data_IF_583212311187
#
_entry.id   IF_583212311187
#
_cell.length_a   1.000
_cell.length_b   1.000
_cell.length_c   1.000
_cell.angle_alpha   90.00
_cell.angle_beta   90.00
_cell.angle_gamma   90.00
#
_symmetry.space_group_name_H-M   'P 1'
#
loop_
_entity.id
_entity.type
_entity.pdbx_description
1 polymer ?
#
# COMPACT_ATOMS: atom_id res chain seq x y z
N UNK A 1 78.66 6.86 28.30
CA UNK A 1 79.20 5.48 27.23
C UNK A 1 77.66 5.61 26.75
N UNK A 2 77.44 5.90 25.30
CA UNK A 2 76.29 5.45 24.39
C UNK A 2 74.86 5.55 25.20
N UNK A 3 73.73 6.02 24.69
CA UNK A 3 73.16 6.37 23.00
C UNK A 3 71.81 6.94 23.42
N UNK A 4 71.65 8.21 22.37
CA UNK A 4 70.90 7.97 21.20
C UNK A 4 69.19 7.55 21.78
N UNK A 5 68.35 8.09 20.77
CA UNK A 5 68.10 8.99 19.83
C UNK A 5 67.08 9.69 19.56
N UNK A 6 66.83 11.52 19.95
CA UNK A 6 65.71 11.88 18.68
C UNK A 6 64.33 11.85 19.03
N UNK A 7 63.74 12.73 18.70
CA UNK A 7 63.76 13.96 17.69
C UNK A 7 62.11 15.07 17.59
N UNK A 8 62.39 16.13 17.45
CA UNK A 8 61.48 17.15 17.10
C UNK A 8 60.11 17.54 17.75
N UNK A 9 59.98 18.72 17.89
CA UNK A 9 58.84 19.32 18.06
C UNK A 9 58.77 20.84 17.28
N UNK A 10 57.98 20.87 15.89
CA UNK A 10 58.16 21.77 15.40
C UNK A 10 57.01 23.16 16.07
N UNK A 11 57.13 24.23 16.07
CA UNK A 11 56.18 25.64 16.29
C UNK A 11 55.36 25.49 15.06
N UNK A 12 53.98 26.17 15.55
CA UNK A 12 52.89 26.27 15.25
C UNK A 12 52.83 27.74 15.31
N UNK A 13 52.26 28.42 14.35
CA UNK A 13 51.89 29.94 14.38
C UNK A 13 51.37 30.23 13.14
N UNK A 14 50.40 31.07 13.40
CA UNK A 14 49.50 31.51 12.51
C UNK A 14 47.71 30.65 12.11
N UNK A 15 46.48 31.54 11.89
CA UNK A 15 46.21 33.33 12.00
C UNK A 15 44.75 32.92 11.69
N UNK A 16 43.55 34.13 12.24
CA UNK A 16 42.48 33.90 12.01
C UNK A 16 42.09 34.30 10.59
N UNK A 17 41.08 33.95 10.41
CA UNK A 17 39.95 33.90 9.24
C UNK A 17 38.76 33.45 9.13
N UNK A 18 37.53 34.67 9.40
CA UNK A 18 36.46 34.08 9.44
C UNK A 18 35.48 33.40 8.01
N UNK A 19 34.98 32.64 8.23
CA UNK A 19 33.93 31.82 7.27
C UNK A 19 32.72 31.71 8.07
N UNK A 20 31.87 32.64 7.55
CA UNK A 20 30.18 32.18 7.79
C UNK A 20 29.69 31.12 6.53
N UNK A 21 29.31 29.49 8.14
CA UNK A 21 28.13 28.62 6.52
C UNK A 21 27.06 28.97 7.21
N UNK A 22 26.27 29.27 6.10
CA UNK A 22 24.69 29.26 5.95
C UNK A 22 24.65 27.58 5.84
N UNK A 23 24.18 26.81 6.19
CA UNK A 23 23.05 25.52 6.13
C UNK A 23 21.83 25.63 5.37
N UNK A 24 22.31 25.15 3.72
CA UNK A 24 20.62 25.34 3.53
C UNK A 24 19.83 23.66 3.50
N UNK A 25 18.93 24.01 3.80
CA UNK A 25 17.47 23.24 4.15
C UNK A 25 16.98 23.25 2.62
N UNK A 26 17.45 22.10 2.01
CA UNK A 26 16.62 22.46 0.61
C UNK A 26 15.04 21.91 0.57
N UNK A 27 14.73 23.15 0.22
CA UNK A 27 13.03 22.48 -0.21
C UNK A 27 12.24 21.35 -0.51
N UNK A 28 11.48 20.51 -0.76
CA UNK A 28 11.39 19.41 -1.37
C UNK A 28 10.79 19.76 -2.32
N UNK A 29 10.70 20.12 -3.43
CA UNK A 29 10.16 20.47 -4.82
C UNK A 29 8.90 19.08 -5.13
N UNK A 30 7.96 19.28 -4.67
CA UNK A 30 6.98 18.54 -4.98
C UNK A 30 6.55 19.11 -6.66
N UNK A 31 6.57 17.85 -7.50
CA UNK A 31 6.52 17.96 -8.89
C UNK A 31 5.08 18.54 -9.77
N UNK A 32 5.19 19.40 -10.65
CA UNK A 32 4.32 20.68 -10.90
C UNK A 32 4.08 19.92 -12.57
N UNK A 33 2.91 19.68 -12.56
CA UNK A 33 1.98 19.83 -13.46
C UNK A 33 0.47 19.29 -13.61
N UNK A 34 -0.76 19.98 -13.68
CA UNK A 34 -1.16 21.29 -14.48
C UNK A 34 -2.36 21.77 -13.67
N UNK A 35 -2.40 23.23 -13.40
CA UNK A 35 -3.36 24.07 -13.26
C UNK A 35 -4.63 23.77 -14.05
N UNK A 36 -5.37 22.54 -14.33
CA UNK A 36 -6.28 22.43 -14.95
C UNK A 36 -7.11 22.95 -13.98
N UNK A 37 -8.57 23.24 -14.45
CA UNK A 37 -9.53 23.92 -14.14
C UNK A 37 -10.20 23.07 -13.47
N UNK A 38 -10.16 22.35 -13.18
CA UNK A 38 -11.45 20.75 -12.69
C UNK A 38 -10.81 20.52 -10.83
N UNK A 39 -11.42 20.56 -10.27
CA UNK A 39 -11.72 20.34 -8.69
C UNK A 39 -10.51 18.90 -8.70
N UNK A 40 -10.20 19.52 -7.77
CA UNK A 40 -8.89 17.81 -7.61
C UNK A 40 -9.32 17.23 -6.30
N UNK A 41 -9.45 16.26 -5.72
CA UNK A 41 -9.66 14.82 -5.86
C UNK A 41 -9.95 15.29 -3.88
N UNK A 42 -8.93 16.08 -3.77
CA UNK A 42 -9.08 16.50 -1.96
C UNK A 42 -9.93 17.57 -1.72
N UNK A 43 -10.39 18.19 -2.79
CA UNK A 43 -11.68 18.94 -2.39
C UNK A 43 -12.70 18.44 -2.40
N UNK A 44 -12.93 17.03 -2.99
CA UNK A 44 -14.15 16.59 -2.44
C UNK A 44 -14.23 15.51 -1.21
N UNK A 45 -13.12 14.64 -1.60
CA UNK A 45 -12.29 13.56 -0.44
C UNK A 45 -11.67 14.62 0.96
N UNK A 46 -12.01 13.95 2.14
CA UNK A 46 -10.77 14.09 3.32
C UNK A 46 -9.65 13.22 3.00
N UNK A 47 -8.59 13.88 2.17
CA UNK A 47 -7.37 13.62 2.16
C UNK A 47 -6.40 13.86 3.17
N UNK A 48 -6.76 14.64 4.11
CA UNK A 48 -5.80 15.34 5.29
C UNK A 48 -5.03 14.35 5.99
N UNK A 49 -5.18 13.05 6.11
CA UNK A 49 -4.45 12.23 6.81
C UNK A 49 -3.90 11.02 5.74
N UNK A 50 -3.92 11.27 4.66
CA UNK A 50 -2.93 10.61 3.53
C UNK A 50 -2.06 11.26 2.56
N UNK A 51 -1.85 10.29 2.19
CA UNK A 51 0.01 10.74 1.02
C UNK A 51 -0.30 9.70 -0.08
N UNK A 52 -0.23 9.88 -1.37
CA UNK A 52 -0.37 9.06 -2.56
C UNK A 52 1.12 9.27 -2.83
N UNK A 53 1.03 7.69 -3.71
CA UNK A 53 2.69 7.54 -4.44
C UNK A 53 1.58 7.21 -5.94
N UNK A 54 1.83 8.27 -6.78
CA UNK A 54 2.11 8.12 -7.92
C UNK A 54 3.40 6.81 -8.97
N UNK A 55 2.93 6.39 -9.89
CA UNK A 55 3.38 5.69 -10.86
C UNK A 55 4.37 6.65 -12.00
N UNK A 56 4.64 7.73 -11.65
CA UNK A 56 5.61 8.46 -12.37
C UNK A 56 6.62 9.13 -11.47
N UNK A 57 8.05 9.67 -12.52
CA UNK A 57 8.90 10.39 -11.75
C UNK A 57 8.74 11.98 -12.85
N UNK A 58 8.31 12.82 -12.27
CA UNK A 58 7.88 13.91 -12.72
C UNK A 58 9.32 15.04 -12.63
N UNK A 59 9.81 14.69 -11.77
CA UNK A 59 11.18 15.34 -11.05
C UNK A 59 12.45 14.69 -11.44
N UNK A 60 12.43 13.41 -12.17
CA UNK A 60 13.27 12.94 -12.71
C UNK A 60 13.79 12.34 -11.71
N UNK A 61 13.66 12.33 -10.88
CA UNK A 61 15.12 11.70 -9.24
C UNK A 61 14.78 9.83 -9.69
N UNK A 62 14.51 9.31 -10.30
CA UNK A 62 14.30 7.96 -10.73
C UNK A 62 13.38 7.00 -9.88
N UNK A 63 12.55 7.83 -9.06
CA UNK A 63 11.75 7.35 -8.26
C UNK A 63 10.16 7.52 -8.75
N UNK A 64 9.44 6.72 -7.70
CA UNK A 64 8.07 7.04 -8.06
C UNK A 64 7.56 8.21 -7.35
N UNK A 65 6.74 9.29 -7.39
CA UNK A 65 6.65 10.34 -7.34
C UNK A 65 5.54 10.16 -5.93
N UNK A 66 5.95 11.17 -5.20
CA UNK A 66 4.87 10.82 -3.82
C UNK A 66 4.42 12.46 -3.58
N UNK A 67 3.20 12.67 -3.62
CA UNK A 67 2.54 13.77 -2.94
C UNK A 67 2.24 13.44 -1.56
N UNK A 68 2.71 14.57 -0.49
CA UNK A 68 2.21 14.85 0.98
C UNK A 68 0.84 15.26 0.94
N UNK A 69 -0.05 14.78 2.00
CA UNK A 69 -0.90 14.98 2.52
C UNK A 69 -1.59 16.52 2.58
N UNK A 70 -0.48 17.83 2.68
CA UNK A 70 -0.91 19.29 2.35
C UNK A 70 -0.98 19.63 0.89
N UNK A 71 -0.38 18.96 0.32
CA UNK A 71 -0.49 19.12 -1.61
C UNK A 71 -1.24 18.19 -1.95
N UNK A 72 -1.47 17.33 -1.49
CA UNK A 72 -2.40 16.26 -1.97
C UNK A 72 -4.25 17.04 -1.64
N UNK A 73 -4.11 17.71 -1.01
CA UNK A 73 -5.78 18.58 -0.90
C UNK A 73 -6.04 19.21 -2.33
N UNK A 74 -5.37 19.78 -3.27
CA UNK A 74 -5.05 20.42 -4.22
C UNK A 74 -4.04 20.05 -5.61
N UNK A 75 -4.26 18.41 -5.47
CA UNK A 75 -3.15 17.90 -6.35
C UNK A 75 -4.27 16.96 -6.90
N UNK A 76 -3.98 16.81 -8.46
CA UNK A 76 -4.27 15.65 -9.51
C UNK A 76 -3.46 15.51 -10.80
N UNK A 77 -3.49 13.96 -11.05
CA UNK A 77 -2.87 14.40 -12.66
C UNK A 77 -3.72 13.04 -13.22
N UNK A 78 -4.64 13.57 -14.22
CA UNK A 78 -5.67 13.15 -14.80
C UNK A 78 -5.03 11.67 -15.96
N UNK A 79 -4.01 10.90 -15.54
CA UNK A 79 -3.95 9.63 -15.62
C UNK A 79 -4.30 8.71 -14.90
N UNK A 80 -3.97 9.25 -13.54
CA UNK A 80 -3.33 8.06 -12.62
C UNK A 80 -4.34 8.73 -11.47
N UNK A 81 -4.46 10.16 -10.83
CA UNK A 81 -5.56 10.16 -9.81
C UNK A 81 -6.16 11.23 -10.05
N UNK A 82 -7.44 11.73 -10.27
CA UNK A 82 -8.67 12.90 -10.67
C UNK A 82 -9.76 12.23 -10.05
N UNK A 83 -10.50 13.19 -9.87
CA UNK A 83 -12.10 13.44 -10.00
C UNK A 83 -12.66 13.04 -11.56
N UNK A 84 -13.12 11.87 -11.55
CA UNK A 84 -14.60 11.31 -12.60
C UNK A 84 -16.19 12.83 -12.81
N UNK A 85 -16.94 12.58 -14.11
CA UNK A 85 -17.58 13.58 -14.26
C UNK A 85 -18.47 13.37 -12.67
N UNK A 86 -18.51 12.66 -12.26
CA UNK A 86 -19.80 12.36 -10.97
C UNK A 86 -18.50 12.87 -9.53
N UNK A 87 -17.79 13.40 -9.67
CA UNK A 87 -16.98 13.91 -8.75
C UNK A 87 -16.43 12.59 -7.48
N UNK A 88 -16.31 11.43 -8.57
CA UNK A 88 -15.94 10.45 -7.93
C UNK A 88 -13.94 10.11 -8.06
N UNK A 89 -13.28 9.54 -6.74
CA UNK A 89 -11.94 9.34 -7.03
C UNK A 89 -11.45 8.38 -7.61
N UNK A 90 -10.77 8.48 -9.18
CA UNK A 90 -10.25 7.54 -9.87
C UNK A 90 -8.68 7.41 -9.46
N UNK A 91 -8.67 6.35 -9.07
CA UNK A 91 -7.03 6.06 -9.49
C UNK A 91 -6.65 4.74 -10.68
N UNK A 92 -5.58 4.93 -11.22
CA UNK A 92 -4.75 4.28 -12.33
C UNK A 92 -3.37 3.78 -11.94
N UNK A 93 -2.97 2.89 -13.13
CA UNK A 93 -1.35 2.47 -12.82
C UNK A 93 -1.16 1.72 -13.87
N UNK A 94 -0.67 1.68 -15.40
CA UNK A 94 0.45 0.83 -16.29
C UNK A 94 0.66 -0.23 -15.13
N UNK A 95 0.89 -1.44 -15.93
CA UNK A 95 1.64 -2.59 -15.64
C UNK A 95 3.16 -2.21 -15.30
N UNK A 96 3.69 -1.37 -16.56
CA UNK A 96 5.45 -0.91 -16.68
C UNK A 96 5.21 0.62 -16.33
N UNK A 97 5.25 1.33 -15.03
CA UNK A 97 5.98 2.30 -15.04
C UNK A 97 6.76 2.90 -13.80
N UNK A 98 7.32 3.74 -12.98
CA UNK A 98 7.62 3.83 -11.69
C UNK A 98 7.10 2.89 -10.35
N UNK A 99 7.94 2.50 -10.03
CA UNK A 99 7.54 1.89 -8.38
C UNK A 99 8.07 2.17 -7.30
N UNK A 100 7.66 1.97 -6.20
CA UNK A 100 8.16 2.25 -4.65
C UNK A 100 10.07 1.24 -4.98
N UNK A 101 10.31 1.82 -3.92
CA UNK A 101 11.49 0.51 -3.88
C UNK A 101 11.30 -0.81 -3.13
N UNK A 102 10.03 -0.79 -2.29
CA UNK A 102 9.53 -2.37 -1.65
C UNK A 102 8.98 -2.58 -2.60
N UNK A 103 8.39 -2.69 -3.66
CA UNK A 103 7.65 -3.63 -4.48
C UNK A 103 8.06 -3.14 -6.36
N UNK A 104 7.99 -3.99 -6.84
CA UNK A 104 8.08 -4.57 -8.44
C UNK A 104 6.53 -4.20 -9.20
N UNK A 105 5.54 -3.73 -8.89
CA UNK A 105 4.45 -3.70 -9.24
C UNK A 105 4.37 -1.81 -8.92
N UNK A 106 3.16 -1.27 -9.79
CA UNK A 106 2.87 0.15 -9.85
C UNK A 106 2.00 0.11 -8.93
N UNK A 107 1.62 1.83 -8.55
CA UNK A 107 0.15 1.93 -8.08
C UNK A 107 0.02 2.97 -8.18
N UNK A 108 -1.22 3.47 -8.19
CA UNK A 108 -1.90 5.02 -8.03
C UNK A 108 -2.69 5.10 -6.36
N UNK A 109 -1.62 5.01 -5.21
CA UNK A 109 -2.13 3.91 -4.07
C UNK A 109 -2.12 5.38 -2.87
N UNK A 110 -3.04 5.45 -2.29
CA UNK A 110 -3.14 6.30 -0.79
C UNK A 110 -2.22 5.35 0.29
N UNK A 111 -1.63 6.08 1.30
CA UNK A 111 -0.66 5.79 1.99
C UNK A 111 -1.12 6.46 3.38
N UNK A 112 -2.28 6.04 4.90
CA UNK A 112 -2.30 6.89 5.58
C UNK A 112 -1.34 7.42 6.59
N UNK A 113 -1.55 8.65 6.86
CA UNK A 113 -0.48 9.51 7.81
C UNK A 113 -0.99 9.82 9.23
N UNK A 114 -0.70 9.50 10.15
CA UNK A 114 -1.13 10.83 11.25
C UNK A 114 -0.61 12.07 10.69
N UNK A 115 -1.22 13.08 11.56
CA UNK A 115 -1.00 14.55 11.60
C UNK A 115 -0.91 14.83 13.17
N UNK A 116 0.11 15.39 13.68
CA UNK A 116 0.33 15.93 14.83
C UNK A 116 -0.21 17.40 15.12
N UNK A 117 -0.30 17.51 16.46
CA UNK A 117 -1.19 18.81 17.08
C UNK A 117 -0.74 20.09 16.01
N UNK A 118 0.57 20.07 15.74
CA UNK A 118 1.10 21.61 15.06
C UNK A 118 1.07 21.15 13.42
N UNK A 119 0.25 19.98 13.30
CA UNK A 119 -0.21 20.27 11.59
C UNK A 119 1.04 19.70 10.52
N UNK A 120 2.34 18.91 11.51
CA UNK A 120 3.02 18.03 11.32
C UNK A 120 2.75 16.48 10.68
N UNK A 121 3.12 15.92 9.91
CA UNK A 121 3.78 14.15 10.07
C UNK A 121 4.84 14.00 10.13
N UNK A 122 4.59 12.97 11.60
CA UNK A 122 5.67 11.99 11.90
C UNK A 122 6.40 11.69 10.75
N UNK A 123 7.95 11.41 11.06
CA UNK A 123 8.49 10.42 9.99
C UNK A 123 8.20 8.85 10.06
N UNK A 124 8.84 8.49 8.84
CA UNK A 124 8.13 7.23 8.74
C UNK A 124 8.87 5.89 9.86
N UNK A 125 9.89 6.43 10.20
CA UNK A 125 10.44 5.67 11.61
C UNK A 125 10.36 6.26 13.08
N UNK A 126 9.20 6.98 13.08
CA UNK A 126 8.27 7.55 14.19
C UNK A 126 6.90 6.25 14.56
N UNK A 127 6.60 6.02 15.41
CA UNK A 127 5.42 5.03 15.56
C UNK A 127 4.36 5.74 15.92
N UNK A 128 4.56 7.52 15.77
CA UNK A 128 3.34 8.10 15.59
C UNK A 128 3.11 8.25 14.39
N UNK A 129 3.23 7.78 13.40
CA UNK A 129 3.20 7.74 11.71
C UNK A 129 1.87 6.46 11.46
N UNK A 130 1.91 5.82 12.58
CA UNK A 130 1.15 4.42 12.85
C UNK A 130 0.03 4.21 13.70
N UNK A 131 -0.64 3.20 13.66
CA UNK A 131 -1.22 2.60 14.88
C UNK A 131 -0.95 1.64 15.34
N UNK A 132 -1.21 0.66 16.27
CA UNK A 132 -0.91 -0.40 16.80
C UNK A 132 -1.95 -1.26 17.29
N UNK A 133 -1.76 -2.46 17.36
CA UNK A 133 -2.85 -3.49 17.85
C UNK A 133 -2.62 -2.89 19.64
N UNK A 134 -4.40 -3.02 19.87
CA UNK A 134 -3.96 -2.67 21.62
C UNK A 134 -2.94 -3.54 22.69
N UNK A 135 -3.16 -4.83 22.04
CA UNK A 135 -1.61 -6.04 23.17
C UNK A 135 -0.43 -5.95 22.77
N UNK A 136 -0.15 -4.40 21.81
CA UNK A 136 0.82 -4.15 21.25
C UNK A 136 1.94 -3.47 22.70
N UNK A 137 3.37 -4.25 22.81
CA UNK A 137 4.09 -3.99 24.57
C UNK A 137 3.82 -2.45 24.56
N UNK A 138 4.37 -1.60 23.69
CA UNK A 138 4.29 -0.12 23.55
C UNK A 138 3.08 0.80 23.02
N UNK A 139 1.80 0.32 23.33
CA UNK A 139 1.12 0.98 22.63
C UNK A 139 0.54 2.20 22.90
N UNK A 140 1.46 3.38 23.89
CA UNK A 140 0.97 4.38 24.27
C UNK A 140 2.49 4.96 23.46
N UNK A 141 2.87 4.60 22.10
CA UNK A 141 4.00 5.44 21.13
C UNK A 141 3.24 5.89 20.18
N UNK A 142 1.85 4.91 19.71
CA UNK A 142 1.71 5.06 18.47
C UNK A 142 0.59 6.18 18.56
N UNK A 143 0.03 6.77 17.39
CA UNK A 143 -1.06 7.83 17.16
C UNK A 143 -1.94 7.12 17.40
N UNK A 144 -2.69 5.71 17.43
CA UNK A 144 -4.01 5.18 17.93
C UNK A 144 -3.64 3.55 17.66
N UNK A 145 -4.83 3.47 18.47
CA UNK A 145 -4.55 1.67 18.66
C UNK A 145 -5.95 1.00 18.14
N UNK A 146 -5.45 0.20 17.06
CA UNK A 146 -6.29 -0.05 15.95
C UNK A 146 -6.89 1.12 14.89
N UNK A 147 -8.04 1.12 14.02
CA UNK A 147 -8.69 2.25 13.08
C UNK A 147 -9.58 1.38 12.07
N UNK A 148 -10.51 2.44 11.69
CA UNK A 148 -11.09 1.81 10.55
C UNK A 148 -11.08 2.58 9.84
N UNK A 149 -11.39 1.92 8.11
CA UNK A 149 -10.97 2.50 6.59
C UNK A 149 -12.30 1.70 6.29
N UNK A 150 -13.09 2.81 5.64
CA UNK A 150 -14.80 2.35 5.05
C UNK A 150 -14.32 3.17 3.51
N UNK A 151 -15.02 1.85 2.62
CA UNK A 151 -14.94 2.19 1.25
C UNK A 151 -15.83 2.03 0.48
N UNK A 152 -16.40 2.70 -0.54
CA UNK A 152 -17.62 2.10 -1.85
C UNK A 152 -16.71 2.57 -3.26
N UNK A 153 -16.78 1.72 -3.99
CA UNK A 153 -15.76 1.39 -5.32
C UNK A 153 -16.42 0.49 -6.26
N UNK A 154 -15.99 1.17 -7.44
CA UNK A 154 -15.85 0.13 -8.44
C UNK A 154 -14.74 -0.14 -9.39
N UNK A 155 -14.43 -1.44 -9.79
CA UNK A 155 -13.36 -1.38 -10.63
C UNK A 155 -13.47 -1.10 -12.05
N UNK A 156 -12.58 -0.75 -12.62
CA UNK A 156 -12.96 -0.15 -14.15
C UNK A 156 -12.45 -1.26 -14.82
N UNK A 157 -10.94 -1.50 -14.43
CA UNK A 157 -10.23 -1.91 -15.58
C UNK A 157 -9.03 -2.78 -14.77
N UNK A 158 -9.11 -3.99 -14.88
CA UNK A 158 -7.64 -4.65 -14.46
C UNK A 158 -7.07 -5.63 -16.52
N UNK A 159 -5.62 -5.21 -15.76
CA UNK A 159 -4.61 -5.74 -17.48
C UNK A 159 -5.50 -7.15 -17.52
N UNK A 160 -5.44 -7.47 -18.52
CA UNK A 160 -6.27 -8.39 -19.72
C UNK A 160 -5.33 -9.14 -20.19
N UNK A 161 -4.12 -8.99 -20.11
CA UNK A 161 -2.59 -9.64 -20.56
C UNK A 161 -1.91 -10.02 -19.98
N UNK A 162 -1.21 -11.54 -20.17
CA UNK A 162 -0.23 -11.96 -19.26
C UNK A 162 0.74 -13.24 -19.43
N UNK A 163 1.50 -12.82 -19.35
CA UNK A 163 2.70 -14.08 -20.30
C UNK A 163 1.97 -15.49 -19.51
N UNK A 164 1.79 -15.29 -18.02
CA UNK A 164 1.87 -16.33 -17.12
C UNK A 164 0.45 -16.02 -16.64
N UNK A 165 -0.90 -16.49 -17.10
CA UNK A 165 -1.88 -15.94 -16.65
C UNK A 165 -2.78 -17.02 -15.48
N UNK A 166 -2.04 -18.17 -15.72
CA UNK A 166 -1.79 -19.53 -14.41
C UNK A 166 -1.25 -18.61 -13.30
N UNK A 167 -0.66 -17.94 -13.19
CA UNK A 167 -0.01 -17.26 -11.99
C UNK A 167 -0.99 -16.00 -11.03
N UNK A 168 -1.46 -16.63 -9.56
CA UNK A 168 -2.34 -16.02 -8.77
C UNK A 168 -2.07 -14.32 -9.37
N UNK A 169 -1.04 -13.72 -9.37
CA UNK A 169 -1.17 -11.95 -9.08
C UNK A 169 -2.34 -11.60 -11.02
N UNK A 170 -2.18 -12.74 -11.45
CA UNK A 170 -2.02 -11.87 -12.97
C UNK A 170 -3.78 -11.56 -12.86
N UNK A 171 -4.01 -10.52 -13.66
CA UNK A 171 -5.44 -10.40 -14.25
C UNK A 171 -6.26 -9.41 -13.04
N UNK A 172 -5.55 -8.96 -11.32
CA UNK A 172 -5.72 -8.41 -9.96
C UNK A 172 -5.28 -7.01 -9.72
N UNK A 173 -6.19 -6.33 -9.07
CA UNK A 173 -5.67 -5.04 -8.44
C UNK A 173 -5.77 -5.52 -6.92
N UNK A 174 -5.27 -5.02 -5.99
CA UNK A 174 -5.66 -4.44 -4.87
C UNK A 174 -6.01 -3.15 -4.68
N UNK A 175 -7.22 -3.21 -3.57
CA UNK A 175 -8.40 -2.19 -3.84
C UNK A 175 -8.09 -1.51 -2.21
N UNK A 176 -7.59 -2.31 -1.82
CA UNK A 176 -7.68 -1.70 -0.02
C UNK A 176 -6.55 -2.31 0.76
N UNK A 177 -5.37 -2.38 1.54
CA UNK A 177 -5.04 -3.03 2.42
C UNK A 177 -4.45 -2.20 3.81
N UNK A 178 -4.21 -3.33 4.54
CA UNK A 178 -2.70 -2.90 5.81
C UNK A 178 -1.87 -3.23 5.76
N UNK A 179 -0.87 -2.79 5.88
CA UNK A 179 0.56 -2.90 5.56
C UNK A 179 1.23 -2.37 7.15
N UNK A 180 1.91 -3.27 6.86
CA UNK A 180 3.40 -3.19 8.25
C UNK A 180 4.46 -2.38 7.56
N UNK A 181 4.90 -1.37 9.18
CA UNK A 181 5.89 -0.62 8.56
C UNK A 181 7.17 -1.45 8.15
N UNK A 182 7.61 -1.14 7.34
CA UNK A 182 9.53 -1.66 6.57
C UNK A 182 10.40 -1.16 7.67
N UNK A 183 10.39 -1.57 9.11
CA UNK A 183 11.61 -1.32 9.75
C UNK A 183 13.18 -1.73 9.71
N UNK A 184 13.61 -1.59 8.89
CA UNK A 184 14.67 -2.23 8.39
C UNK A 184 15.86 -2.23 9.63
N UNK A 185 15.95 -1.07 9.94
CA UNK A 185 16.88 -1.25 11.43
C UNK A 185 16.43 -2.11 13.07
N UNK A 186 14.80 -2.70 12.62
CA UNK A 186 14.74 -3.11 13.87
C UNK A 186 14.06 -4.64 13.50
N UNK A 187 14.35 -5.21 12.00
CA UNK A 187 13.82 -6.51 11.19
C UNK A 187 14.54 -7.24 12.39
N UNK A 188 14.21 -8.74 12.40
CA UNK A 188 14.06 -9.88 12.78
C UNK A 188 14.73 -11.13 12.12
N UNK A 189 16.02 -11.97 12.16
CA UNK A 189 15.63 -13.35 11.20
C UNK A 189 14.49 -14.38 11.47
N UNK A 190 13.80 -13.86 12.68
CA UNK A 190 13.47 -15.00 13.43
C UNK A 190 12.34 -14.64 13.37
N UNK A 191 11.55 -13.60 13.20
CA UNK A 191 10.06 -13.17 13.90
C UNK A 191 9.36 -12.31 12.33
N UNK A 192 8.39 -12.10 12.73
CA UNK A 192 8.05 -11.26 11.42
C UNK A 192 7.81 -10.00 11.43
N UNK A 193 8.64 -9.12 12.34
CA UNK A 193 8.26 -7.58 12.86
C UNK A 193 9.50 -6.84 11.83
N UNK A 194 8.84 -5.63 11.57
CA UNK A 194 9.38 -4.77 10.28
C UNK A 194 9.86 -5.45 9.42
N UNK A 195 9.66 -6.47 8.84
CA UNK A 195 9.77 -6.84 7.05
C UNK A 195 8.73 -6.40 6.48
N UNK A 196 7.74 -5.15 7.00
CA UNK A 196 6.46 -5.18 6.14
C UNK A 196 5.74 -5.71 5.25
N UNK A 197 5.51 -6.88 5.73
CA UNK A 197 4.45 -7.82 5.51
C UNK A 197 2.75 -7.01 5.40
N UNK A 198 2.08 -7.72 4.91
CA UNK A 198 0.41 -6.96 4.87
C UNK A 198 -0.61 -7.60 5.69
N UNK A 199 -0.85 -7.37 6.55
CA UNK A 199 -2.18 -8.39 7.17
C UNK A 199 -3.44 -8.69 6.58
N UNK A 200 -3.59 -7.19 5.65
CA UNK A 200 -4.77 -7.64 4.72
C UNK A 200 -4.35 -6.67 3.13
N UNK A 201 -4.63 -7.82 2.11
CA UNK A 201 -4.57 -6.73 0.98
C UNK A 201 -5.95 -7.43 0.34
N UNK A 202 -7.23 -6.61 0.02
CA UNK A 202 -8.31 -6.74 -0.83
C UNK A 202 -8.18 -6.75 -1.95
N UNK A 203 -8.48 -7.95 -3.05
CA UNK A 203 -8.61 -8.21 -4.21
C UNK A 203 -9.83 -7.92 -5.11
N UNK A 204 -9.74 -7.26 -6.32
CA UNK A 204 -10.44 -8.00 -7.29
C UNK A 204 -9.48 -8.65 -8.48
N UNK A 205 -10.20 -9.47 -9.05
CA UNK A 205 -9.22 -10.18 -10.21
C UNK A 205 -10.84 -11.13 -11.42
N UNK A 206 -10.46 -10.22 -12.54
CA UNK A 206 -11.15 -10.73 -13.20
C UNK A 206 -10.40 -11.55 -14.61
N UNK A 207 -10.52 -12.32 -14.93
CA UNK A 207 -9.89 -13.19 -15.82
C UNK A 207 -10.57 -13.05 -17.41
N UNK A 208 -9.38 -12.47 -18.60
CA UNK A 208 -10.05 -12.34 -19.83
C UNK A 208 -11.10 -13.61 -20.00
N UNK A 209 -12.34 -12.49 -21.04
CA UNK A 209 -13.54 -12.98 -21.41
C UNK A 209 -14.25 -13.65 -20.37
N UNK A 210 -14.12 -13.75 -19.26
CA UNK A 210 -15.26 -13.46 -18.04
C UNK A 210 -16.11 -12.30 -17.81
N UNK A 211 -17.38 -12.35 -17.90
CA UNK A 211 -18.09 -11.43 -17.32
C UNK A 211 -17.89 -10.24 -16.06
N UNK A 212 -17.84 -11.37 -15.06
CA UNK A 212 -17.77 -10.98 -13.56
C UNK A 212 -16.33 -11.36 -13.29
N UNK A 213 -15.86 -10.99 -11.96
CA UNK A 213 -14.45 -10.95 -11.46
C UNK A 213 -15.20 -11.44 -10.06
N UNK A 214 -13.98 -11.88 -9.16
CA UNK A 214 -13.94 -12.39 -7.91
C UNK A 214 -13.49 -10.98 -6.94
N UNK A 215 -14.22 -10.92 -5.56
CA UNK A 215 -13.69 -10.47 -4.85
C UNK A 215 -13.11 -11.15 -3.78
N UNK A 216 -11.80 -10.68 -2.99
CA UNK A 216 -11.37 -11.52 -1.51
C UNK A 216 -10.58 -11.07 -1.24
N UNK A 217 -9.99 -11.71 -0.05
CA UNK A 217 -9.00 -10.60 0.56
C UNK A 217 -7.28 -11.68 1.37
N UNK A 218 -6.46 -11.30 1.03
CA UNK A 218 -5.56 -12.42 1.33
C UNK A 218 -4.97 -11.40 3.11
N UNK A 219 -4.11 -12.70 3.46
CA UNK A 219 -3.44 -12.32 4.80
C UNK A 219 -1.98 -12.66 4.48
N UNK A 220 -0.74 -11.98 4.49
CA UNK A 220 -0.09 -12.42 4.24
C UNK A 220 0.98 -12.88 5.71
N UNK A 221 1.64 -13.83 5.63
CA UNK A 221 2.09 -14.77 6.86
C UNK A 221 3.47 -13.81 7.50
N UNK A 222 2.84 -13.48 8.73
CA UNK A 222 4.18 -12.56 8.90
C UNK A 222 5.59 -12.72 9.59
N UNK A 223 6.47 -13.34 8.54
CA UNK A 223 7.55 -13.74 8.32
C UNK A 223 8.50 -13.19 7.49
N UNK A 224 9.83 -13.53 7.82
CA UNK A 224 11.04 -13.21 6.75
C UNK A 224 10.96 -12.63 5.76
N UNK A 225 11.79 -12.19 4.54
CA UNK A 225 11.65 -12.00 3.33
C UNK A 225 11.60 -13.22 2.78
N UNK A 226 12.93 -13.78 2.88
CA UNK A 226 13.58 -15.42 2.77
C UNK A 226 12.67 -16.24 3.17
N UNK A 227 11.56 -16.40 3.68
CA UNK A 227 10.61 -17.16 4.71
C UNK A 227 10.04 -18.08 3.59
N UNK A 228 10.08 -19.34 3.02
CA UNK A 228 9.62 -19.73 2.03
C UNK A 228 7.64 -20.43 2.60
N UNK A 229 7.66 -19.90 3.59
CA UNK A 229 6.18 -20.00 4.03
C UNK A 229 5.77 -18.78 4.27
N UNK A 230 6.41 -17.46 3.68
CA UNK A 230 5.95 -16.15 3.12
C UNK A 230 4.87 -16.30 2.05
N UNK A 231 4.11 -16.42 2.73
CA UNK A 231 2.71 -16.58 1.22
C UNK A 231 1.52 -16.10 2.05
N UNK A 232 0.68 -15.42 0.49
CA UNK A 232 -0.37 -14.92 1.22
C UNK A 232 -1.25 -16.06 0.94
N UNK A 233 -2.78 -15.97 1.90
CA UNK A 233 -3.96 -16.93 2.25
C UNK A 233 -5.05 -16.30 1.90
N UNK A 234 -5.36 -16.60 0.75
CA UNK A 234 -7.06 -16.05 0.43
C UNK A 234 -8.20 -16.39 0.55
N UNK A 235 -8.76 -15.52 1.35
CA UNK A 235 -10.42 -15.83 2.04
C UNK A 235 -11.20 -15.30 0.85
N UNK A 236 -12.20 -16.07 0.18
CA UNK A 236 -13.35 -15.81 -0.34
C UNK A 236 -14.48 -14.32 -0.08
N UNK A 237 -14.89 -13.88 -0.92
CA UNK A 237 -16.49 -12.91 -0.48
C UNK A 237 -16.93 -13.23 -1.78
N UNK A 238 -16.96 -12.95 -2.63
CA UNK A 238 -17.53 -13.02 -4.34
C UNK A 238 -16.74 -13.55 -4.94
N UNK A 239 -17.51 -14.68 -6.00
CA UNK A 239 -17.10 -15.38 -7.02
C UNK A 239 -15.75 -16.35 -6.11
N UNK A 240 -14.64 -16.53 -7.00
CA UNK A 240 -13.60 -17.13 -6.77
C UNK A 240 -12.42 -16.78 -6.19
N UNK A 241 -11.32 -17.63 -5.69
CA UNK A 241 -10.23 -17.15 -5.00
C UNK A 241 -9.00 -16.74 -5.93
N UNK A 242 -7.98 -16.45 -5.89
CA UNK A 242 -6.59 -16.17 -6.46
C UNK A 242 -6.06 -17.34 -7.36
N UNK A 243 -6.63 -18.68 -7.04
CA UNK A 243 -6.21 -19.98 -7.75
C UNK A 243 -7.27 -20.36 -8.43
N UNK A 244 -8.52 -19.96 -8.32
CA UNK A 244 -9.44 -20.83 -9.31
C UNK A 244 -9.76 -20.25 -10.69
N UNK A 245 -9.57 -20.19 -11.90
CA UNK A 245 -9.96 -19.44 -13.07
C UNK A 245 -11.21 -20.17 -13.67
N UNK A 246 -12.09 -20.72 -13.16
CA UNK A 246 -13.64 -20.67 -13.54
C UNK A 246 -14.13 -19.66 -13.51
N UNK A 247 -15.04 -19.52 -14.52
CA UNK A 247 -15.66 -17.88 -14.38
C UNK A 247 -16.99 -17.94 -13.16
N UNK A 248 -17.15 -16.93 -12.47
CA UNK A 248 -17.62 -16.66 -11.24
C UNK A 248 -19.23 -16.16 -11.71
N UNK A 249 -19.65 -16.10 -12.59
CA UNK A 249 -20.81 -15.83 -13.36
C UNK A 249 -21.55 -14.53 -12.28
N UNK A 250 -22.80 -15.06 -12.46
CA UNK A 250 -23.89 -14.00 -11.09
C UNK A 250 -23.38 -14.39 -9.49
N UNK A 251 -22.16 -14.89 -9.41
CA UNK A 251 -21.80 -15.14 -8.26
C UNK A 251 -20.13 -14.10 -8.15
N UNK A 252 -19.55 -13.66 -9.07
CA UNK A 252 -18.72 -12.42 -9.00
C UNK A 252 -19.22 -10.98 -9.19
N UNK A 253 -18.41 -10.27 -9.67
CA UNK A 253 -18.85 -8.95 -9.27
C UNK A 253 -18.27 -8.26 -10.86
N UNK A 254 -19.05 -7.46 -11.78
CA UNK A 254 -18.85 -7.03 -12.62
C UNK A 254 -17.73 -5.70 -12.90
N UNK A 255 -16.83 -5.55 -13.84
CA UNK A 255 -16.00 -4.11 -13.95
C UNK A 255 -17.38 -3.19 -14.06
N UNK A 256 -17.10 -1.95 -13.05
CA UNK A 256 -17.74 -1.06 -13.11
C UNK A 256 -19.04 -0.86 -12.78
N UNK A 257 -19.44 -2.58 -11.61
CA UNK A 257 -19.96 -2.37 -10.56
C UNK A 257 -19.81 -2.21 -9.42
N UNK A 258 -20.71 -1.68 -8.17
CA UNK A 258 -20.08 -1.35 -7.18
C UNK A 258 -20.44 -2.19 -5.75
N UNK A 259 -18.82 -2.36 -5.13
CA UNK A 259 -19.30 -2.82 -3.69
C UNK A 259 -18.48 -2.28 -3.07
N UNK A 260 -18.83 -1.98 -1.45
CA UNK A 260 -18.32 -1.53 -0.63
C UNK A 260 -17.74 -2.35 0.09
N UNK A 261 -16.77 -2.37 1.29
CA UNK A 261 -16.26 -2.89 2.51
C UNK A 261 -15.64 -2.11 3.25
N UNK A 262 -15.44 -2.29 4.87
CA UNK A 262 -15.25 -1.89 6.00
C UNK A 262 -14.27 -2.85 6.81
N UNK A 263 -12.78 -2.15 6.77
CA UNK A 263 -11.63 -3.03 7.55
C UNK A 263 -12.49 -2.10 9.21
N UNK A 264 -12.55 -2.99 10.33
CA UNK A 264 -11.98 -2.40 11.32
C UNK A 264 -11.48 -3.66 12.70
N UNK A 265 -9.91 -2.56 12.75
CA UNK A 265 -9.33 -2.93 13.68
C UNK A 265 -9.57 -2.53 15.30
N UNK A 266 -10.09 -3.90 15.77
CA UNK A 266 -10.67 -3.44 17.33
C UNK A 266 -9.88 -4.27 18.72
N UNK A 267 -9.11 -3.53 19.65
CA UNK A 267 -8.52 -4.67 20.29
C UNK A 267 -7.15 -5.23 19.35
N UNK A 268 -6.87 -6.55 19.24
CA UNK A 268 -6.35 -7.40 18.71
C UNK A 268 -6.81 -7.92 17.02
N UNK A 269 -8.17 -7.99 17.30
CA UNK A 269 -8.92 -8.24 16.13
C UNK A 269 -8.96 -7.39 14.66
N UNK A 270 -8.93 -8.06 13.27
CA UNK A 270 -9.60 -7.61 12.42
C UNK A 270 -11.04 -7.63 12.21
N UNK A 271 -11.26 -7.24 11.49
CA UNK A 271 -13.20 -7.73 11.36
C UNK A 271 -13.21 -6.38 9.46
N UNK A 272 -14.17 -7.68 8.91
CA UNK A 272 -14.05 -6.89 7.51
C UNK A 272 -15.51 -7.58 7.34
N UNK A 273 -16.12 -6.37 6.76
CA UNK A 273 -17.60 -6.07 6.47
C UNK A 273 -17.46 -5.93 4.73
N UNK A 274 -18.50 -6.50 3.72
CA UNK A 274 -17.98 -6.42 2.45
C UNK A 274 -19.65 -6.80 2.15
N UNK A 275 -19.97 -5.35 1.86
CA UNK A 275 -21.32 -5.47 0.82
C UNK A 275 -21.19 -4.70 -0.55
N UNK A 276 -22.51 -5.37 -1.35
CA UNK A 276 -22.51 -5.38 -3.04
C UNK A 276 -24.02 -5.38 -3.63
N UNK A 277 -24.28 -4.44 -4.30
CA UNK A 277 -25.92 -4.60 -4.83
C UNK A 277 -26.10 -5.82 -5.22
N UNK A 278 -27.67 -6.83 -5.22
CA UNK A 278 -27.70 -8.24 -5.15
C UNK A 278 -26.44 -9.09 -4.79
N UNK A 279 -25.71 -8.61 -3.86
CA UNK A 279 -24.68 -9.62 -2.92
C UNK A 279 -24.86 -9.76 -1.66
N UNK A 280 -24.45 -11.37 -1.05
CA UNK A 280 -24.79 -11.96 0.24
C UNK A 280 -23.73 -10.40 0.87
N UNK A 281 -24.27 -9.98 1.99
CA UNK A 281 -23.14 -9.46 2.66
C UNK A 281 -22.03 -10.67 3.58
N UNK A 282 -20.89 -10.18 3.12
CA UNK A 282 -20.01 -11.36 3.82
C UNK A 282 -19.27 -10.47 4.90
N UNK A 283 -18.77 -11.23 6.32
CA UNK A 283 -18.24 -10.97 7.03
C UNK A 283 -16.95 -12.15 7.48
N UNK A 284 -15.80 -11.58 7.59
CA UNK A 284 -14.55 -12.45 8.53
C UNK A 284 -14.50 -11.55 9.75
N UNK A 285 -13.33 -12.30 10.42
CA UNK A 285 -12.56 -12.22 11.44
C UNK A 285 -11.38 -12.12 11.16
N UNK A 286 -10.50 -12.08 12.11
CA UNK A 286 -8.98 -12.58 12.24
C UNK A 286 -8.06 -11.92 13.43
N UNK A 287 -7.62 -12.88 14.38
CA UNK A 287 -7.09 -12.26 15.27
C UNK A 287 -5.95 -11.76 14.83
N UNK A 288 -4.68 -10.24 15.27
CA UNK A 288 -3.39 -10.38 14.55
C UNK A 288 -2.76 -10.24 15.70
N UNK A 289 -2.92 -10.06 16.30
CA UNK A 289 -1.09 -11.14 17.67
C UNK A 289 -1.64 -12.49 17.76
N UNK A 290 -2.24 -13.57 17.19
CA UNK A 290 -1.78 -14.89 17.23
C UNK A 290 -1.88 -14.94 15.72
N UNK A 291 -1.51 -16.80 15.85
CA UNK A 291 -1.42 -17.42 14.76
C UNK A 291 -2.94 -18.11 14.08
N UNK A 292 -3.81 -17.54 14.55
CA UNK A 292 -5.32 -18.72 14.29
C UNK A 292 -5.85 -17.44 12.76
N UNK A 293 -5.59 -18.63 12.40
CA UNK A 293 -6.38 -18.51 10.69
C UNK A 293 -8.00 -17.74 10.86
N UNK A 294 -8.28 -17.46 9.90
CA UNK A 294 -9.61 -16.64 9.68
C UNK A 294 -11.45 -17.62 9.97
N UNK A 295 -10.97 -18.71 9.77
CA UNK A 295 -11.39 -20.15 10.00
C UNK A 295 -11.22 -20.80 11.33
N UNK A 296 -10.56 -20.20 12.05
CA UNK A 296 -10.58 -20.76 13.70
C UNK A 296 -9.51 -21.44 14.13
N UNK A 297 -8.17 -21.74 12.80
CA UNK A 297 -7.27 -23.25 13.08
C UNK A 297 -6.11 -22.28 12.95
N UNK A 298 -5.24 -22.98 14.05
CA UNK A 298 -3.60 -22.97 14.15
C UNK A 298 -2.90 -23.09 12.58
N UNK A 299 -2.77 -21.56 12.35
CA UNK A 299 -1.55 -21.60 11.60
C UNK A 299 -0.08 -22.04 11.77
N UNK A 300 0.64 -22.93 11.76
CA UNK A 300 2.01 -23.43 12.57
C UNK A 300 2.59 -22.86 11.74
N UNK A 301 3.00 -22.33 10.49
CA UNK A 301 3.82 -21.69 9.62
C UNK A 301 4.21 -19.96 9.98
N UNK A 302 3.06 -19.74 10.42
CA UNK A 302 2.96 -18.40 10.53
C UNK A 302 3.65 -18.16 12.12
N UNK A 303 3.71 -16.48 12.41
CA UNK A 303 4.59 -16.05 13.73
C UNK A 303 3.13 -16.52 14.93
N UNK A 304 3.69 -17.09 15.85
CA UNK A 304 2.91 -17.28 17.18
C UNK A 304 2.51 -16.32 17.41
N UNK A 305 2.74 -14.83 17.23
CA UNK A 305 2.62 -13.62 17.58
C UNK A 305 1.58 -12.78 16.71
N UNK A 306 1.93 -13.67 15.45
CA UNK A 306 1.26 -12.52 14.25
C UNK A 306 1.94 -11.18 14.07
N UNK A 307 0.73 -10.20 13.97
CA UNK A 307 1.59 -9.21 14.19
C UNK A 307 1.58 -8.04 14.79
N UNK A 308 1.36 -8.73 16.23
CA UNK A 308 1.44 -7.72 17.34
C UNK A 308 2.14 -6.63 17.93
N UNK A 309 3.26 -7.22 16.91
CA UNK A 309 4.38 -6.24 17.77
C UNK A 309 4.58 -5.37 16.31
N UNK A 310 3.70 -5.36 15.31
CA UNK A 310 3.77 -4.38 13.83
C UNK A 310 3.51 -3.24 14.02
N UNK A 311 4.16 -2.18 13.08
CA UNK A 311 3.14 -0.92 13.21
C UNK A 311 2.23 -0.42 11.90
N UNK A 312 0.89 -0.39 11.78
CA UNK A 312 0.32 -0.71 11.22
C UNK A 312 -0.32 0.61 10.57
N UNK A 313 -0.42 0.65 9.46
CA UNK A 313 -1.22 1.69 8.36
C UNK A 313 -1.53 1.08 7.57
N UNK A 314 -3.15 2.08 7.01
CA UNK A 314 -3.92 1.68 5.76
C UNK A 314 -3.46 2.13 4.58
N UNK A 315 -3.73 1.43 3.31
CA UNK A 315 -3.90 2.15 2.40
C UNK A 315 -4.86 1.23 1.32
N UNK A 316 -5.07 2.64 0.10
CA UNK A 316 -6.12 2.80 -0.63
C UNK A 316 -6.22 3.21 -1.98
N UNK A 317 -6.77 2.33 -3.30
CA UNK A 317 -6.47 3.23 -4.43
C UNK A 317 -6.19 2.24 -5.54
N UNK A 318 -5.55 1.73 -5.93
CA UNK A 318 -5.27 0.85 -7.70
C UNK A 318 -3.62 0.12 -7.74
N UNK A 319 -3.42 -0.53 -6.18
CA UNK A 319 -2.42 -1.06 -6.65
C UNK A 319 -2.06 -2.52 -7.12
N UNK A 320 -1.45 -2.34 -8.52
CA UNK A 320 -1.77 -3.25 -9.64
C UNK A 320 -0.87 -4.44 -9.66
N UNK A 321 -1.49 -5.62 -9.93
CA UNK A 321 -0.69 -6.90 -9.53
C UNK A 321 -0.11 -7.88 -10.58
N UNK A 322 -0.46 -7.19 -11.83
CA UNK A 322 0.04 -7.03 -12.68
C UNK A 322 1.77 -6.52 -13.51
N UNK A 323 2.58 -7.49 -12.37
CA UNK A 323 3.89 -7.04 -12.51
C UNK A 323 4.52 -7.64 -14.07
N UNK A 324 5.61 -6.53 -14.63
CA UNK A 324 6.30 -6.87 -15.78
C UNK A 324 7.51 -7.43 -15.54
N UNK A 325 8.16 -7.92 -14.26
CA UNK A 325 8.93 -8.66 -14.12
C UNK A 325 8.98 -10.20 -14.23
N UNK A 326 9.82 -10.72 -14.84
CA UNK A 326 9.81 -12.02 -14.99
C UNK A 326 11.00 -13.23 -14.12
N UNK A 327 10.73 -13.26 -13.29
CA UNK A 327 11.19 -14.13 -12.70
C UNK A 327 10.74 -15.86 -12.14
N UNK A 328 11.08 -16.82 -11.88
CA UNK A 328 10.97 -18.35 -11.84
C UNK A 328 9.95 -18.02 -10.38
N UNK A 329 9.00 -17.51 -9.93
CA UNK A 329 8.23 -17.45 -8.95
C UNK A 329 6.96 -17.28 -9.19
N UNK A 330 5.89 -17.59 -8.40
CA UNK A 330 4.29 -17.40 -8.24
C UNK A 330 3.94 -15.60 -8.38
N UNK A 331 4.75 -15.16 -7.77
CA UNK A 331 4.49 -13.76 -8.40
C UNK A 331 4.44 -12.98 -9.19
N UNK A 332 5.46 -13.23 -9.75
CA UNK A 332 5.47 -12.37 -11.13
C UNK A 332 4.74 -12.73 -12.72
N UNK A 333 3.49 -12.78 -12.99
CA UNK A 333 3.12 -12.69 -14.11
C UNK A 333 3.73 -12.05 -14.97
N UNK A 334 4.58 -11.59 -15.42
CA UNK A 334 5.19 -11.19 -16.71
C UNK A 334 4.27 -10.50 -17.27
N UNK A 335 3.53 -9.59 -17.00
CA UNK A 335 2.71 -8.89 -17.80
C UNK A 335 2.99 -8.04 -19.07
N UNK A 336 2.95 -7.66 -19.61
CA UNK A 336 3.48 -6.82 -20.82
C UNK A 336 3.20 -5.38 -20.80
N UNK A 337 4.16 -4.49 -20.86
CA UNK A 337 3.67 -2.99 -20.58
C UNK A 337 5.10 -1.75 -21.59
N UNK A 338 4.84 -0.66 -22.13
CA UNK A 338 5.86 -0.39 -22.79
C UNK A 338 6.26 0.80 -21.63
N UNK A 339 5.43 0.97 -20.43
CA UNK A 339 5.72 2.44 -19.85
C UNK A 339 5.17 3.96 -20.52
N UNK A 340 4.75 3.82 -21.77
CA UNK A 340 3.77 4.90 -22.40
C UNK A 340 2.07 4.60 -21.80
N UNK A 341 1.77 5.67 -20.99
CA UNK A 341 0.60 4.91 -20.63
C UNK A 341 -0.25 5.39 -21.35
N UNK A 342 -0.18 5.87 -22.51
CA UNK A 342 -1.75 5.97 -23.89
C UNK A 342 -1.41 4.53 -24.24
N UNK A 343 -0.39 4.36 -25.31
CA UNK A 343 -0.17 3.24 -25.57
C UNK A 343 -0.76 1.90 -24.44
N UNK A 344 -0.13 1.66 -23.12
CA UNK A 344 -0.72 0.40 -22.05
C UNK A 344 -1.93 0.53 -22.00
N UNK A 345 -2.56 1.83 -21.69
CA UNK A 345 -3.99 1.77 -21.64
C UNK A 345 -5.00 1.53 -23.06
N UNK A 346 -4.61 1.65 -24.77
CA UNK A 346 -4.90 1.10 -25.57
C UNK A 346 -5.06 -0.12 -25.42
N UNK A 347 -3.69 -1.03 -25.29
CA UNK A 347 -3.30 -2.21 -25.03
C UNK A 347 -4.52 -3.27 -23.86
N UNK A 348 -4.56 -2.27 -23.15
CA UNK A 348 -5.06 -3.04 -22.04
C UNK A 348 -4.73 -3.44 -21.14
N UNK A 349 -3.25 -2.84 -20.76
CA UNK A 349 -1.87 -3.17 -20.02
C UNK A 349 -1.95 -2.52 -18.54
N UNK A 350 -3.18 -2.15 -17.63
CA UNK A 350 -3.38 -0.98 -17.16
C UNK A 350 -4.16 -1.55 -15.85
N UNK A 351 -4.86 -1.27 -14.59
CA UNK A 351 -6.04 -1.15 -13.93
C UNK A 351 -6.50 0.42 -13.40
N UNK A 352 -7.78 0.10 -13.55
CA UNK A 352 -8.24 1.71 -12.97
C UNK A 352 -9.35 1.22 -11.54
N UNK A 353 -9.46 1.75 -10.84
CA UNK A 353 -11.13 2.36 -9.87
C UNK A 353 -11.01 3.24 -9.55
N UNK A 354 -12.46 3.26 -9.47
CA UNK A 354 -12.90 4.73 -8.68
C UNK A 354 -13.61 4.89 -7.30
N UNK A 355 -13.36 5.69 -6.63
CA UNK A 355 -14.20 5.59 -5.15
C UNK A 355 -15.30 6.55 -5.11
N UNK A 356 -16.37 6.17 -4.98
CA UNK A 356 -17.66 7.35 -4.45
C UNK A 356 -17.62 7.21 -3.07
N UNK A 357 -16.87 6.74 -2.06
CA UNK A 357 -16.28 6.38 -0.65
C UNK A 357 -15.07 6.42 -0.48
N UNK A 358 -14.37 6.95 0.03
CA UNK A 358 -12.98 6.70 0.87
C UNK A 358 -13.34 7.58 2.63
N UNK A 359 -13.12 6.88 3.47
CA UNK A 359 -13.02 7.18 4.90
C UNK A 359 -12.38 6.54 6.13
N UNK A 360 -11.32 7.22 6.87
CA UNK A 360 -10.68 6.72 7.67
C UNK A 360 -11.80 7.23 9.21
N UNK A 361 -11.65 6.34 10.03
CA UNK A 361 -12.24 6.83 11.11
C UNK A 361 -11.43 5.94 12.59
N UNK A 362 -12.09 5.98 13.75
CA UNK A 362 -11.60 5.42 15.00
C UNK A 362 -12.47 3.68 14.96
N UNK A 363 -11.27 2.73 15.83
CA UNK A 363 -11.82 1.75 15.68
C UNK A 363 -13.08 1.73 16.97
N UNK A 364 -13.71 0.83 16.73
CA UNK A 364 -15.56 0.49 17.49
C UNK A 364 -15.40 -0.85 17.62
N UNK A 365 -16.26 -1.32 18.96
CA UNK A 365 -16.83 -2.65 19.16
C UNK A 365 -17.66 -3.18 17.88
N UNK A 366 -17.55 -3.96 16.90
CA UNK A 366 -18.44 -5.08 16.72
C UNK A 366 -19.34 -5.53 17.46
N UNK A 367 -20.52 -5.24 17.75
CA UNK A 367 -21.91 -5.75 18.48
C UNK A 367 -22.62 -7.19 17.85
#
# INVERSE_FOLDING_TARGET
>A
MRSRDSLWLIAAMAAALTTGCSENSAPSSSPKRDASSKTAPGEVFDLSSWNILLPVDLDKDGKADRVDNEALSHYQLNEFFYLDDENNMVFAAANKAFTSPTSTNTRSELRQVYVGESGEVPSLDDPRNYFALASHPNSEDFAALGGRLTATLKVNHVSTNAKYGDKPPAYSVVVGQIHAAKLDDMKTETSGFGWGNEPLKIYYKKYPGHQTGSVFWNYERNLPEAAPNRIDIAYGVWGNGWKNDADPGVNGIALGEEFSYIVNVYGDTMYLTFSAHNHPTVNHQINLADNIDANGRVDGHDDPIGYKNDWLFFKAGAYNQCSTKDAPTFRYPACPGTGDWETDKADGNYTSVTFSHLQLGHAHVVE
#
